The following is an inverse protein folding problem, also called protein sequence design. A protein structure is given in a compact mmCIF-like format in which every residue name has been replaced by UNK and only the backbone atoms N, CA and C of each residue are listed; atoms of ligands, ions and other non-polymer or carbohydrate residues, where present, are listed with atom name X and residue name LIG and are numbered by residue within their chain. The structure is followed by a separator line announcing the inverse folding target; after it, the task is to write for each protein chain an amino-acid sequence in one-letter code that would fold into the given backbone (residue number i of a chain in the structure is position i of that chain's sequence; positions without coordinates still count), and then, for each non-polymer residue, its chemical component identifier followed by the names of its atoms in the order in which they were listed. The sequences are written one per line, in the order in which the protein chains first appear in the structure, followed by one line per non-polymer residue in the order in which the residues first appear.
data_IF_972734429469
#
_entry.id   IF_972734429469
#
_cell.length_a   1.000
_cell.length_b   1.000
_cell.length_c   1.000
_cell.angle_alpha   90.00
_cell.angle_beta   90.00
_cell.angle_gamma   90.00
#
_symmetry.space_group_name_H-M   'P 1'
#
loop_
_entity.id
_entity.type
_entity.pdbx_description
1 polymer ?
#
# COMPACT_ATOMS: atom_id res chain seq x y z
N UNK A 1 -0.01 -0.36 -12.72
CA UNK A 1 -0.88 0.28 -11.60
C UNK A 1 -2.16 0.01 -11.80
N UNK A 2 -1.97 -0.28 -10.60
CA UNK A 2 -3.03 -1.26 -10.26
C UNK A 2 -4.62 -0.26 -10.04
N UNK A 3 -5.95 -0.80 -10.51
CA UNK A 3 -7.04 0.50 -10.26
C UNK A 3 -6.97 0.33 -8.54
N UNK A 4 -7.16 1.17 -8.03
CA UNK A 4 -7.27 1.90 -6.71
C UNK A 4 -6.97 1.29 -5.59
N UNK A 5 -8.61 0.00 -5.41
CA UNK A 5 -7.89 -1.36 -4.55
C UNK A 5 -8.11 -3.01 -4.79
N UNK A 6 -8.08 -2.92 -5.78
CA UNK A 6 -8.19 -4.37 -6.41
C UNK A 6 -6.45 -5.30 -6.96
N UNK A 7 -5.68 -4.37 -7.17
CA UNK A 7 -4.38 -5.05 -7.11
C UNK A 7 -3.52 -4.71 -6.10
N UNK A 8 -4.10 -3.87 -4.97
CA UNK A 8 -3.55 -3.66 -3.39
C UNK A 8 -4.30 -5.11 -2.85
N UNK A 9 -5.00 -5.14 -3.23
CA UNK A 9 -5.60 -6.47 -2.62
C UNK A 9 -5.30 -7.57 -2.86
N UNK A 10 -5.27 -7.92 -3.91
CA UNK A 10 -4.60 -8.99 -4.75
C UNK A 10 -2.93 -9.54 -3.94
N UNK A 11 -2.50 -8.28 -4.35
CA UNK A 11 -0.99 -8.45 -4.35
C UNK A 11 -1.03 -8.22 -2.08
N UNK A 12 -1.94 -8.14 -1.57
CA UNK A 12 -1.94 -8.04 -0.32
C UNK A 12 -2.23 -9.54 0.09
N UNK A 13 -3.25 -10.42 -0.19
CA UNK A 13 -3.52 -11.83 -0.25
C UNK A 13 -2.28 -12.85 -0.59
N UNK A 14 -1.30 -12.16 -1.80
CA UNK A 14 -0.10 -13.27 -1.79
C UNK A 14 1.13 -13.10 -0.53
N UNK A 15 0.61 -11.85 0.17
CA UNK A 15 1.88 -11.39 1.35
C UNK A 15 0.78 -12.39 2.91
N UNK A 16 -0.21 -12.15 2.92
CA UNK A 16 -0.76 -13.23 3.68
C UNK A 16 -0.70 -14.36 3.26
N UNK A 17 -0.17 -15.33 2.37
CA UNK A 17 0.30 -16.29 2.24
C UNK A 17 1.69 -16.51 1.90
N UNK A 18 2.52 -15.62 2.57
CA UNK A 18 3.59 -15.48 2.74
C UNK A 18 4.69 -15.26 2.06
N UNK A 19 4.21 -14.71 0.49
CA UNK A 19 5.14 -13.72 -0.65
C UNK A 19 5.66 -13.03 0.21
N UNK A 20 6.85 -13.14 -0.65
CA UNK A 20 7.69 -11.48 -0.39
C UNK A 20 6.67 -10.65 -1.63
N UNK A 21 6.80 -9.37 -1.08
CA UNK A 21 5.64 -8.38 -1.60
C UNK A 21 6.39 -7.46 -1.55
N UNK A 22 6.94 -6.60 -2.91
CA UNK A 22 8.10 -5.16 -2.99
C UNK A 22 6.57 -4.32 -3.31
N UNK A 23 5.81 -3.21 -2.81
CA UNK A 23 5.31 -2.13 -3.44
C UNK A 23 6.61 -1.00 -3.66
N UNK A 24 6.17 -0.89 -5.09
CA UNK A 24 6.77 0.68 -5.71
C UNK A 24 6.16 1.55 -5.91
N UNK A 25 6.67 2.48 -5.13
CA UNK A 25 5.73 3.83 -5.25
C UNK A 25 6.50 4.80 -5.99
N UNK A 26 5.78 6.04 -6.07
CA UNK A 26 6.54 7.47 -6.75
C UNK A 26 6.99 8.19 -5.68
N UNK A 27 7.95 8.75 -6.22
CA UNK A 27 8.56 10.31 -5.24
C UNK A 27 7.07 10.56 -4.39
N UNK A 28 5.69 11.41 -4.77
CA UNK A 28 4.92 11.35 -4.13
C UNK A 28 4.04 10.50 -2.98
N UNK A 29 5.01 8.83 -3.34
CA UNK A 29 3.91 8.21 -2.65
C UNK A 29 2.59 7.76 -2.95
N UNK A 30 2.01 6.36 -2.37
CA UNK A 30 1.05 6.01 -2.44
C UNK A 30 -0.07 6.75 -2.27
N UNK A 31 -0.99 7.09 -2.77
CA UNK A 31 -2.36 8.38 -3.05
C UNK A 31 -2.90 7.82 -1.40
N UNK A 32 -3.37 6.65 -1.20
CA UNK A 32 -4.12 6.18 -0.24
C UNK A 32 -3.45 6.61 1.27
N UNK A 33 -2.20 6.72 1.31
CA UNK A 33 -1.40 6.63 2.36
C UNK A 33 -1.98 8.37 3.66
N UNK A 34 -3.09 9.06 2.60
CA UNK A 34 -3.59 10.72 2.79
C UNK A 34 -4.82 10.37 2.85
N UNK A 35 -5.82 9.25 2.55
CA UNK A 35 -6.88 9.37 2.12
C UNK A 35 -7.53 9.18 3.58
N UNK A 36 -8.98 10.40 3.87
CA UNK A 36 -9.42 10.51 4.94
C UNK A 36 -8.83 11.24 6.34
N UNK A 37 -9.55 11.19 7.39
CA UNK A 37 -8.79 11.63 8.27
C UNK A 37 -8.06 10.79 9.41
N UNK A 38 -7.11 11.17 9.30
CA UNK A 38 -5.45 9.96 9.97
C UNK A 38 -5.13 10.25 11.35
N UNK A 39 -4.54 9.64 12.01
CA UNK A 39 -4.15 10.00 13.49
C UNK A 39 -2.58 10.41 13.48
N UNK A 40 -1.82 9.41 12.14
CA UNK A 40 -0.85 9.17 12.42
C UNK A 40 -0.42 9.68 10.64
N UNK A 41 0.57 10.52 10.27
CA UNK A 41 0.50 11.09 8.93
C UNK A 41 1.26 10.25 8.08
N UNK A 42 0.26 9.67 6.59
CA UNK A 42 1.05 8.57 5.79
C UNK A 42 0.12 7.48 6.31
N UNK A 43 -0.67 6.97 7.13
CA UNK A 43 -0.84 6.43 7.57
C UNK A 43 -2.34 6.11 7.66
N UNK A 44 -3.13 6.37 6.90
CA UNK A 44 -5.03 6.65 6.52
C UNK A 44 -4.87 5.29 6.56
N UNK A 45 -6.21 4.83 7.23
CA UNK A 45 -6.72 3.21 7.53
C UNK A 45 -7.12 2.75 6.08
N UNK A 46 -7.08 3.39 5.17
CA UNK A 46 -7.06 2.52 3.82
C UNK A 46 -6.21 1.95 3.48
N UNK A 47 -4.65 2.69 3.88
CA UNK A 47 -3.55 2.17 3.02
C UNK A 47 -2.84 1.33 4.18
N UNK A 48 -3.41 1.74 5.47
CA UNK A 48 -2.76 0.21 6.58
C UNK A 48 -3.44 -1.22 6.18
N UNK A 49 -4.83 -0.67 5.98
CA UNK A 49 -5.48 -2.30 5.42
C UNK A 49 -5.27 -2.74 3.99
N UNK A 50 -4.89 -1.81 3.31
CA UNK A 50 -4.18 -2.57 1.49
C UNK A 50 -3.52 -3.33 1.68
N UNK A 51 -2.00 -2.71 2.93
CA UNK A 51 -0.63 -2.81 2.39
C UNK A 51 0.19 -3.02 3.10
N UNK A 52 -0.39 -3.74 4.30
CA UNK A 52 0.37 -5.19 5.23
C UNK A 52 0.89 -6.17 4.21
N UNK A 53 1.97 -6.73 5.03
CA UNK A 53 3.15 -7.89 4.65
C UNK A 53 3.42 -7.26 3.50
N UNK A 54 3.25 -6.15 3.27
CA UNK A 54 4.41 -5.85 1.97
C UNK A 54 5.80 -4.74 2.70
N UNK A 55 6.82 -4.74 1.56
CA UNK A 55 7.96 -3.88 1.58
C UNK A 55 7.60 -2.68 0.89
N UNK A 56 8.13 -1.83 1.00
CA UNK A 56 7.94 -0.70 0.23
C UNK A 56 8.94 0.34 0.23
N UNK A 57 8.86 0.30 -1.42
CA UNK A 57 10.37 1.14 -1.33
C UNK A 57 9.99 2.51 -2.84
N UNK A 58 10.29 3.84 -3.15
CA UNK A 58 10.26 4.99 -3.82
C UNK A 58 11.25 4.33 -4.93
N UNK A 59 10.77 4.96 -5.92
CA UNK A 59 11.52 4.39 -7.28
C UNK A 59 10.96 5.73 -8.18
N UNK A 60 11.96 6.38 -9.04
CA UNK A 60 11.78 7.03 -9.73
C UNK A 60 11.97 7.13 -11.57
#
# INVERSE_FOLDING_TARGET
MSSVILGPYISQLLGDWDAEVIKIEPPTGDTTRNIATTKTPGMAALFMNMNRNKRSIVLD
#
